data_IF_009520345144
#
_entry.id   IF_009520345144
#
_cell.length_a   1.000
_cell.length_b   1.000
_cell.length_c   1.000
_cell.angle_alpha   90.00
_cell.angle_beta   90.00
_cell.angle_gamma   90.00
#
_symmetry.space_group_name_H-M   'P 1'
#
loop_
_entity.id
_entity.type
_entity.pdbx_description
1 polymer ?
#
# COMPACT_ATOMS: atom_id res chain seq x y z
N UNK A 1 19.10 -58.47 -41.59
CA UNK A 1 20.21 -57.13 -41.65
C UNK A 1 18.75 -55.69 -40.90
N UNK A 2 19.24 -55.53 -39.97
CA UNK A 2 19.94 -54.47 -39.42
C UNK A 2 18.86 -53.35 -39.15
N UNK A 3 18.99 -52.86 -37.92
CA UNK A 3 18.98 -51.96 -36.95
C UNK A 3 19.45 -50.53 -37.47
N UNK A 4 18.78 -49.41 -37.51
CA UNK A 4 19.34 -48.39 -37.11
C UNK A 4 18.59 -46.95 -37.05
N UNK A 5 18.56 -46.95 -35.56
CA UNK A 5 19.34 -45.75 -34.92
C UNK A 5 18.40 -44.53 -35.24
N UNK A 6 18.17 -43.88 -34.28
CA UNK A 6 17.86 -42.60 -33.60
C UNK A 6 18.93 -41.67 -33.32
N UNK A 7 19.14 -40.39 -33.41
CA UNK A 7 19.99 -39.06 -33.33
C UNK A 7 20.32 -38.28 -34.46
N UNK A 8 19.69 -37.32 -34.50
CA UNK A 8 20.76 -36.07 -33.77
C UNK A 8 21.36 -35.22 -34.80
N UNK A 9 20.63 -34.11 -35.52
CA UNK A 9 21.09 -32.33 -34.98
C UNK A 9 20.75 -31.52 -36.29
N UNK A 10 19.93 -30.56 -35.66
CA UNK A 10 20.06 -29.27 -36.35
C UNK A 10 19.42 -28.58 -36.27
N UNK A 11 18.84 -27.54 -35.56
CA UNK A 11 19.44 -26.00 -34.76
C UNK A 11 19.34 -24.83 -35.71
N UNK A 12 17.66 -24.64 -35.84
CA UNK A 12 17.77 -22.61 -35.10
C UNK A 12 16.55 -22.76 -34.38
N UNK A 13 16.47 -22.39 -33.31
CA UNK A 13 17.25 -20.48 -32.87
C UNK A 13 16.10 -19.70 -32.65
N UNK A 14 16.01 -20.11 -31.36
CA UNK A 14 15.38 -18.57 -30.54
C UNK A 14 13.87 -18.22 -30.93
N UNK A 15 12.72 -18.20 -30.39
CA UNK A 15 12.62 -17.34 -29.53
C UNK A 15 11.41 -18.06 -28.16
N UNK A 16 11.73 -17.27 -27.22
CA UNK A 16 11.84 -17.37 -25.76
C UNK A 16 10.41 -16.35 -25.51
N UNK A 17 9.86 -16.78 -24.59
CA UNK A 17 8.72 -16.92 -23.48
C UNK A 17 8.36 -15.16 -23.61
N UNK A 18 7.12 -15.16 -24.33
CA UNK A 18 5.82 -14.01 -23.97
C UNK A 18 5.18 -14.63 -22.63
N UNK A 19 6.11 -14.94 -21.84
CA UNK A 19 4.74 -15.03 -20.39
C UNK A 19 4.25 -14.08 -20.07
N UNK A 20 3.17 -13.77 -20.19
CA UNK A 20 2.65 -12.37 -19.54
C UNK A 20 2.86 -11.69 -18.38
N UNK A 21 4.11 -10.86 -17.54
CA UNK A 21 4.59 -10.37 -16.77
C UNK A 21 3.41 -9.30 -16.97
N UNK A 22 1.98 -9.21 -16.42
CA UNK A 22 0.87 -8.32 -16.09
C UNK A 22 1.58 -7.30 -15.36
N UNK A 23 1.67 -6.17 -15.90
CA UNK A 23 1.59 -4.89 -15.27
C UNK A 23 2.28 -4.49 -13.88
N UNK A 24 3.48 -4.49 -13.10
CA UNK A 24 3.53 -4.25 -12.39
C UNK A 24 4.94 -3.31 -12.28
N UNK A 25 4.33 -1.93 -13.11
CA UNK A 25 5.30 -0.72 -12.92
C UNK A 25 3.69 0.24 -13.77
N UNK A 26 2.98 0.13 -12.72
CA UNK A 26 2.21 1.61 -13.30
C UNK A 26 3.26 2.62 -12.10
N UNK A 27 4.57 3.25 -12.52
CA UNK A 27 5.08 4.27 -12.10
C UNK A 27 4.37 5.53 -12.22
N UNK A 28 3.41 5.28 -11.25
CA UNK A 28 2.66 6.62 -10.57
C UNK A 28 3.75 7.76 -10.71
N UNK A 29 3.52 8.57 -11.57
CA UNK A 29 4.23 10.19 -11.83
C UNK A 29 2.99 10.74 -10.68
N UNK A 30 4.02 11.00 -9.39
CA UNK A 30 3.66 11.64 -8.90
C UNK A 30 3.57 13.32 -8.93
N UNK A 31 3.81 13.78 -10.01
CA UNK A 31 3.71 15.60 -10.31
C UNK A 31 2.44 15.70 -10.40
N UNK A 32 1.51 15.82 -9.84
CA UNK A 32 -0.24 16.01 -10.22
C UNK A 32 -0.95 16.41 -8.90
N UNK A 33 -0.83 17.84 -8.46
CA UNK A 33 -1.74 18.38 -7.44
C UNK A 33 -3.05 18.42 -8.22
N UNK A 34 -3.90 16.82 -7.61
CA UNK A 34 -4.88 16.80 -8.15
C UNK A 34 -5.65 17.35 -7.08
N UNK A 35 -6.43 18.51 -7.06
CA UNK A 35 -7.34 19.32 -6.30
C UNK A 35 -8.31 17.90 -6.51
N UNK A 36 -8.96 17.35 -5.60
CA UNK A 36 -10.54 16.60 -5.41
C UNK A 36 -10.90 15.29 -6.10
N UNK A 37 -9.86 14.40 -5.40
CA UNK A 37 -10.81 13.31 -5.57
C UNK A 37 -11.44 13.19 -4.64
N UNK A 38 -13.28 12.85 -4.73
CA UNK A 38 -14.48 12.93 -4.20
C UNK A 38 -13.62 12.20 -3.26
N UNK A 39 -13.64 12.95 -2.03
CA UNK A 39 -13.78 11.66 -0.38
C UNK A 39 -15.18 11.56 -0.28
N UNK A 40 -14.82 9.74 -0.13
CA UNK A 40 -16.62 9.24 0.30
C UNK A 40 -16.11 9.80 1.44
N UNK A 41 -17.76 9.28 1.74
CA UNK A 41 -18.46 9.38 3.36
C UNK A 41 -17.71 8.85 4.27
N UNK A 42 -17.41 7.59 3.56
CA UNK A 42 -16.37 6.59 4.80
C UNK A 42 -15.08 7.08 4.93
N UNK A 43 -14.55 7.89 3.99
CA UNK A 43 -12.89 8.94 4.19
C UNK A 43 -13.06 10.19 5.15
N UNK A 44 -14.69 10.32 5.12
CA UNK A 44 -14.89 11.50 5.81
C UNK A 44 -14.73 11.12 7.67
N UNK A 45 -14.68 10.33 7.81
CA UNK A 45 -14.43 9.94 9.22
C UNK A 45 -13.67 8.57 9.87
N UNK A 46 -13.32 8.23 8.26
CA UNK A 46 -12.13 7.33 8.90
C UNK A 46 -11.08 7.40 9.73
N UNK A 47 -10.31 6.92 10.98
CA UNK A 47 -8.70 7.04 11.45
C UNK A 47 -8.00 6.78 10.56
N UNK A 48 -7.35 5.70 10.20
CA UNK A 48 -6.30 5.07 9.02
C UNK A 48 -7.30 5.26 7.55
N UNK A 49 -6.36 6.09 6.77
CA UNK A 49 -6.93 6.07 5.43
C UNK A 49 -7.00 4.90 4.39
N UNK A 50 -8.35 4.45 4.05
CA UNK A 50 -8.28 3.80 3.67
C UNK A 50 -7.40 3.18 1.73
N UNK A 51 -7.24 4.44 1.51
CA UNK A 51 -6.62 4.31 0.16
C UNK A 51 -5.01 4.69 0.63
N UNK A 52 -4.50 4.91 1.67
CA UNK A 52 -3.28 4.51 2.30
C UNK A 52 -2.65 3.68 2.57
N UNK A 53 -1.00 3.39 2.92
CA UNK A 53 -0.50 2.02 3.61
C UNK A 53 -1.21 2.00 5.07
N UNK A 54 -0.52 0.59 5.40
CA UNK A 54 -1.30 0.47 6.54
C UNK A 54 -0.52 1.47 7.32
N UNK A 55 -1.47 1.83 8.99
CA UNK A 55 -0.61 3.00 10.03
C UNK A 55 -0.87 4.04 9.46
N UNK A 56 -1.32 4.68 8.07
CA UNK A 56 -1.18 6.24 7.64
C UNK A 56 -2.50 6.47 8.18
N UNK A 57 -2.93 7.67 8.58
CA UNK A 57 -3.82 8.13 8.98
C UNK A 57 -4.58 8.92 8.15
N UNK A 58 -6.31 8.96 8.08
CA UNK A 58 -6.54 9.72 7.38
C UNK A 58 -6.94 10.91 7.91
N UNK A 59 -5.96 12.21 7.68
CA UNK A 59 -5.63 13.81 8.13
C UNK A 59 -6.83 14.63 8.55
N UNK A 60 -8.19 14.30 7.78
CA UNK A 60 -9.22 14.93 7.66
C UNK A 60 -10.28 14.43 8.38
N UNK A 61 -10.28 12.81 7.99
CA UNK A 61 -11.08 11.99 8.52
C UNK A 61 -10.72 11.93 10.27
N UNK A 62 -9.78 11.98 11.02
CA UNK A 62 -9.71 11.88 12.21
C UNK A 62 -9.93 13.17 12.80
N UNK A 63 -9.21 14.71 12.08
CA UNK A 63 -10.02 16.04 12.21
C UNK A 63 -11.37 15.40 12.62
N UNK A 64 -12.14 14.98 12.43
CA UNK A 64 -13.67 14.86 12.32
C UNK A 64 -13.74 13.88 12.99
N UNK A 65 -13.70 12.80 13.29
CA UNK A 65 -13.56 12.05 14.46
C UNK A 65 -13.17 13.06 15.89
N UNK A 66 -12.54 13.74 16.12
CA UNK A 66 -11.98 14.88 17.02
C UNK A 66 -13.07 15.82 17.51
N UNK A 67 -13.82 16.04 16.46
CA UNK A 67 -14.62 17.02 16.20
C UNK A 67 -13.63 18.43 16.39
N UNK A 68 -12.38 18.56 15.57
CA UNK A 68 -11.90 19.43 15.29
C UNK A 68 -12.32 20.79 14.20
N UNK A 69 -12.18 21.95 14.56
CA UNK A 69 -12.44 23.20 13.70
C UNK A 69 -11.65 24.09 13.53
N UNK A 70 -11.79 25.50 12.50
CA UNK A 70 -10.71 26.33 12.14
C UNK A 70 -9.46 25.74 12.53
N UNK A 71 -9.02 26.85 13.32
CA UNK A 71 -6.75 26.61 13.36
C UNK A 71 -6.62 25.10 14.21
N UNK A 72 -7.58 24.89 15.01
CA UNK A 72 -6.92 23.26 15.16
C UNK A 72 -6.80 22.34 14.25
N UNK A 73 -7.85 22.08 13.85
CA UNK A 73 -8.40 21.10 12.36
C UNK A 73 -7.00 21.42 11.51
N UNK A 74 -6.66 22.81 11.07
CA UNK A 74 -5.50 22.97 10.09
C UNK A 74 -4.31 22.40 10.94
N UNK A 75 -3.89 22.82 12.27
CA UNK A 75 -2.78 22.32 12.73
C UNK A 75 -2.70 20.41 13.06
N UNK A 76 -3.84 20.07 13.21
CA UNK A 76 -3.78 18.66 13.21
C UNK A 76 -3.78 17.81 12.35
N UNK A 77 -4.46 18.45 11.14
CA UNK A 77 -4.02 17.86 9.67
C UNK A 77 -2.18 18.32 8.74
N UNK A 78 -1.84 19.32 9.50
CA UNK A 78 -0.60 19.47 9.67
C UNK A 78 0.46 18.00 10.27
N UNK A 79 0.03 18.04 11.61
CA UNK A 79 1.08 16.83 12.40
C UNK A 79 -0.03 15.65 11.64
N UNK A 80 -1.04 15.34 11.70
CA UNK A 80 -0.87 13.79 10.80
C UNK A 80 -0.46 13.53 9.67
N UNK A 81 -0.29 14.67 8.91
CA UNK A 81 0.54 14.49 7.70
C UNK A 81 2.10 14.71 8.22
N UNK A 82 2.72 14.76 9.06
CA UNK A 82 4.20 14.67 9.53
C UNK A 82 4.30 13.13 9.95
N UNK A 83 3.07 12.49 10.29
CA UNK A 83 3.25 11.64 11.09
C UNK A 83 2.98 10.29 10.00
N UNK A 84 2.30 10.75 8.70
CA UNK A 84 2.44 9.45 8.16
C UNK A 84 3.49 9.72 7.17
N UNK A 85 4.64 10.46 6.75
CA UNK A 85 5.56 10.69 6.31
C UNK A 85 6.66 9.86 7.12
N UNK A 86 6.73 9.70 8.26
CA UNK A 86 7.20 9.69 9.35
C UNK A 86 7.26 7.90 9.66
N UNK A 87 5.95 7.73 9.59
CA UNK A 87 5.44 5.98 8.98
C UNK A 87 5.75 5.02 7.65
N UNK A 88 5.65 6.42 6.55
CA UNK A 88 6.30 6.22 5.23
C UNK A 88 7.53 5.52 5.10
N UNK A 89 8.79 6.78 6.14
CA UNK A 89 9.99 6.61 5.76
C UNK A 89 10.47 5.30 7.10
N UNK A 90 9.97 4.86 7.84
CA UNK A 90 10.04 4.14 8.64
C UNK A 90 9.62 2.63 8.07
N UNK A 91 8.83 2.37 7.94
CA UNK A 91 8.33 1.36 6.28
C UNK A 91 9.65 0.58 5.60
N UNK A 92 9.55 1.99 4.78
CA UNK A 92 10.65 1.67 3.64
C UNK A 92 12.22 1.73 3.85
N UNK A 93 12.63 2.02 5.60
CA UNK A 93 13.98 1.33 6.09
C UNK A 93 13.35 0.51 6.46
N UNK A 94 12.56 -0.06 7.31
CA UNK A 94 12.09 -1.48 7.69
C UNK A 94 12.38 -2.66 6.48
N UNK A 95 12.03 -1.88 5.14
CA UNK A 95 12.08 -3.03 3.74
C UNK A 95 13.42 -3.50 3.76
N UNK A 96 14.26 -2.28 3.55
CA UNK A 96 15.28 -1.95 2.86
C UNK A 96 16.38 -3.05 4.15
N UNK A 97 16.55 -2.71 5.25
CA UNK A 97 16.85 -3.33 6.68
C UNK A 97 16.90 -5.35 7.03
N UNK A 98 15.48 -5.17 6.18
CA UNK A 98 15.11 -6.77 6.34
C UNK A 98 16.12 -7.39 4.93
N UNK A 99 16.67 -6.96 3.72
CA UNK A 99 16.94 -7.80 2.56
C UNK A 99 17.94 -8.37 3.17
N UNK A 100 19.06 -8.03 3.98
CA UNK A 100 19.83 -8.78 4.48
C UNK A 100 19.37 -10.06 5.58
N UNK A 101 18.02 -10.21 5.63
CA UNK A 101 17.47 -11.47 6.90
C UNK A 101 17.05 -11.88 6.43
N UNK A 102 15.87 -11.64 5.09
CA UNK A 102 14.66 -12.12 4.75
C UNK A 102 14.71 -12.95 3.17
N UNK A 103 14.94 -13.93 3.40
CA UNK A 103 14.29 -14.48 1.90
C UNK A 103 13.53 -13.72 0.82
N UNK A 104 13.41 -13.84 -0.34
CA UNK A 104 12.59 -13.18 -1.09
C UNK A 104 10.66 -13.57 -1.39
N UNK A 105 10.75 -14.64 -0.54
CA UNK A 105 9.63 -15.25 -0.68
C UNK A 105 8.88 -14.36 0.68
N UNK A 106 9.38 -14.45 1.66
CA UNK A 106 9.19 -13.99 2.98
C UNK A 106 9.47 -12.15 3.13
N UNK A 107 10.54 -11.54 2.16
CA UNK A 107 9.99 -10.14 1.92
C UNK A 107 8.76 -9.68 0.97
N UNK A 108 8.48 -10.16 0.43
CA UNK A 108 6.91 -10.16 -0.50
C UNK A 108 5.79 -10.24 1.10
N UNK A 109 5.63 -11.45 1.58
CA UNK A 109 5.17 -11.27 2.56
C UNK A 109 5.28 -9.85 3.74
N UNK A 110 5.92 -9.63 3.99
CA UNK A 110 6.71 -8.61 4.89
C UNK A 110 5.88 -7.33 3.85
N UNK A 111 5.94 -6.56 3.06
CA UNK A 111 5.64 -6.25 2.09
C UNK A 111 4.27 -6.01 1.63
N UNK A 112 3.17 -6.97 1.94
CA UNK A 112 1.88 -7.04 1.77
C UNK A 112 1.36 -6.80 3.20
N UNK A 113 1.99 -6.90 4.76
CA UNK A 113 1.33 -6.25 5.95
C UNK A 113 1.28 -5.29 5.74
N UNK A 114 2.16 -4.72 5.18
CA UNK A 114 1.99 -2.31 4.52
C UNK A 114 1.11 -2.31 3.36
N UNK A 115 0.92 -3.02 3.02
CA UNK A 115 0.05 -2.14 1.43
C UNK A 115 -1.06 -1.60 2.13
N UNK A 116 -1.75 -1.15 0.74
CA UNK A 116 -2.71 -0.51 0.35
C UNK A 116 -3.85 -1.83 1.07
N UNK A 117 -5.07 -1.18 2.01
CA UNK A 117 -6.60 -1.85 1.76
C UNK A 117 -6.82 -2.91 3.24
N UNK A 118 -5.36 -2.21 3.76
CA UNK A 118 -5.72 -2.88 5.64
C UNK A 118 -5.99 -2.48 6.72
N UNK A 119 -6.08 -0.78 5.92
CA UNK A 119 -6.54 0.42 6.79
C UNK A 119 -7.97 -0.01 7.15
N UNK A 120 -9.31 -0.41 6.39
CA UNK A 120 -10.25 -0.83 6.34
C UNK A 120 -10.91 -1.57 7.78
N UNK A 121 -9.77 -2.66 8.12
CA UNK A 121 -10.03 -3.80 8.86
C UNK A 121 -9.20 -3.20 10.40
N UNK A 122 -8.30 -2.06 10.48
CA UNK A 122 -7.81 -1.86 11.49
C UNK A 122 -9.18 -0.70 12.08
N UNK A 123 -9.54 -0.12 11.40
CA UNK A 123 -10.94 0.68 11.60
C UNK A 123 -12.07 0.20 11.98
N UNK A 124 -12.22 -0.98 11.31
CA UNK A 124 -13.62 -1.67 12.49
C UNK A 124 -13.44 -2.51 13.26
N UNK A 125 -12.04 -2.69 13.66
CA UNK A 125 -11.10 -3.36 15.19
C UNK A 125 -11.68 -2.14 15.68
N UNK A 126 -11.48 -0.46 15.67
CA UNK A 126 -11.20 0.37 16.41
C UNK A 126 -12.61 1.03 16.66
N UNK A 127 -13.63 0.66 15.59
CA UNK A 127 -14.87 0.79 15.69
C UNK A 127 -15.60 -0.20 16.55
N UNK A 128 -15.39 -1.28 16.29
CA UNK A 128 -15.93 -2.18 17.39
C UNK A 128 -15.74 -2.24 18.66
N UNK A 129 -14.55 -1.17 19.19
CA UNK A 129 -14.26 -0.78 20.44
C UNK A 129 -15.17 0.48 21.19
N UNK A 130 -15.94 1.10 20.15
CA UNK A 130 -16.43 2.19 20.57
C UNK A 130 -15.29 3.53 20.29
N UNK A 131 -14.27 3.26 19.76
CA UNK A 131 -13.40 4.71 19.36
C UNK A 131 -12.87 5.46 18.29
N UNK A 132 -14.12 4.61 17.29
CA UNK A 132 -14.62 5.28 16.11
C UNK A 132 -15.34 6.70 16.07
N UNK A 133 -15.77 7.41 15.27
CA UNK A 133 -16.63 8.18 14.70
C UNK A 133 -17.66 7.55 15.82
N UNK A 134 -18.31 8.96 16.68
CA UNK A 134 -19.61 8.76 17.25
C UNK A 134 -20.66 9.06 16.47
N UNK A 135 -21.74 8.20 16.99
CA UNK A 135 -22.86 8.22 16.06
C UNK A 135 -23.21 9.68 17.12
N UNK A 136 -24.02 10.85 16.26
CA UNK A 136 -24.67 11.89 17.29
C UNK A 136 -26.14 11.20 17.50
#
# INVERSE_FOLDING_TARGET
>A
MQRKTAIIVLLIGLIGAALSLASYAQQHDHSGHREGAAVSAEDDVAIFCPTMKTGQLCSHGTANVFGLTGSKQEKWVEIARKYDRSVDAATLQLFKDAESVLTPAQMVQLKAWFAVGLNPQINELLYSKGLGPQKK
#
